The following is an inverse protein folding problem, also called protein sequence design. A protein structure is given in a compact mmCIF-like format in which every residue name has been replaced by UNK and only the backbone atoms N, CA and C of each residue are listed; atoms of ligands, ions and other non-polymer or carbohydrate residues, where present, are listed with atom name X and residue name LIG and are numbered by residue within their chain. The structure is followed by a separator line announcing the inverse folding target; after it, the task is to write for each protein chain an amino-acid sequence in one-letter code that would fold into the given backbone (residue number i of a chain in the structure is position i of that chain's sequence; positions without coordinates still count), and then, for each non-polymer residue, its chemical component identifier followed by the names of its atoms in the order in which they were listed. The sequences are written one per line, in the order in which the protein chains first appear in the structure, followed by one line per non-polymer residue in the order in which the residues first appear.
data_IF_167713731136
#
_entry.id   IF_167713731136
#
_cell.length_a   1.000
_cell.length_b   1.000
_cell.length_c   1.000
_cell.angle_alpha   90.00
_cell.angle_beta   90.00
_cell.angle_gamma   90.00
#
_symmetry.space_group_name_H-M   'P 1'
#
loop_
_entity.id
_entity.type
_entity.pdbx_description
1 polymer ?
#
# COMPACT_ATOMS: atom_id res chain seq x y z
N UNK A 1 4.36 -2.90 23.77
CA UNK A 1 3.10 -2.63 24.27
C UNK A 1 2.23 -2.98 23.64
N UNK A 2 1.40 -3.67 23.98
CA UNK A 2 -0.04 -4.38 23.34
C UNK A 2 -0.59 -3.82 22.46
N UNK A 3 -0.48 -3.70 21.55
CA UNK A 3 -1.67 -2.57 20.72
C UNK A 3 -3.12 -3.61 20.30
N UNK A 4 -4.19 -2.83 20.15
CA UNK A 4 -5.61 -3.45 19.56
C UNK A 4 -5.32 -3.85 17.94
N UNK A 5 -4.77 -3.01 17.45
CA UNK A 5 -4.12 -3.09 15.62
C UNK A 5 -3.18 -2.47 15.56
N UNK A 6 -2.39 -2.93 14.27
CA UNK A 6 -1.22 -2.61 13.55
C UNK A 6 -1.77 -2.13 12.23
N UNK A 7 -1.32 -0.61 11.55
CA UNK A 7 -1.95 -0.40 10.01
C UNK A 7 -0.50 -0.59 9.17
N UNK A 8 -0.28 -0.95 8.08
CA UNK A 8 0.46 -0.62 7.44
C UNK A 8 0.03 -0.20 5.74
N UNK A 9 0.94 0.52 5.03
CA UNK A 9 0.85 0.88 3.47
C UNK A 9 1.55 0.09 2.90
N UNK A 10 1.42 -0.72 1.90
CA UNK A 10 1.77 -1.79 1.14
C UNK A 10 1.92 -1.49 -0.30
N UNK A 11 2.80 -0.33 -1.31
CA UNK A 11 2.69 -0.27 -2.35
C UNK A 11 3.37 -0.99 -3.22
N UNK A 12 2.62 -1.40 -4.45
CA UNK A 12 3.47 -2.58 -5.07
C UNK A 12 3.38 -1.63 -6.61
N UNK A 13 4.56 -1.66 -7.36
CA UNK A 13 5.20 -1.30 -8.66
C UNK A 13 4.87 -2.49 -9.82
N UNK A 14 5.08 -1.93 -10.95
CA UNK A 14 4.52 -2.50 -12.20
C UNK A 14 5.64 -3.98 -12.27
N UNK A 15 6.79 -3.46 -11.70
CA UNK A 15 7.71 -5.01 -11.42
C UNK A 15 7.31 -5.70 -10.65
N UNK A 16 6.28 -5.54 -10.04
CA UNK A 16 5.58 -6.29 -8.81
C UNK A 16 6.63 -6.08 -7.42
N UNK A 17 7.49 -4.99 -7.48
CA UNK A 17 8.33 -4.63 -5.78
C UNK A 17 7.29 -4.25 -5.33
N UNK A 18 7.96 -4.14 -3.77
CA UNK A 18 6.51 -3.98 -2.69
C UNK A 18 7.72 -2.88 -1.78
N UNK A 19 6.72 -1.93 -1.29
CA UNK A 19 7.28 -0.60 -0.31
C UNK A 19 5.95 -0.19 0.74
N UNK A 20 6.88 -1.08 1.89
CA UNK A 20 5.88 -1.31 3.10
C UNK A 20 6.33 0.21 3.66
N UNK A 21 5.34 0.87 3.99
CA UNK A 21 5.27 1.44 5.11
C UNK A 21 4.52 1.53 6.32
N UNK A 22 5.07 1.41 7.41
CA UNK A 22 4.14 1.60 8.62
C UNK A 22 3.73 2.60 9.20
N UNK A 23 2.75 2.49 10.01
CA UNK A 23 2.00 3.65 10.92
C UNK A 23 2.14 3.54 12.19
N UNK A 24 2.28 4.83 12.29
CA UNK A 24 2.51 5.01 13.98
C UNK A 24 1.87 6.22 15.02
N UNK A 25 1.62 6.79 15.90
CA UNK A 25 0.97 7.53 16.81
C UNK A 25 1.05 9.05 15.89
N UNK A 26 -0.15 9.83 15.17
CA UNK A 26 0.01 10.66 15.01
C UNK A 26 -1.14 11.82 15.72
N UNK A 27 -0.80 12.94 16.24
CA UNK A 27 -1.51 14.15 16.92
C UNK A 27 -2.31 14.65 16.19
N UNK A 28 -2.33 15.05 14.37
CA UNK A 28 -3.22 15.33 13.52
C UNK A 28 -4.60 14.47 13.14
N UNK A 29 -3.95 13.05 13.04
CA UNK A 29 -4.59 12.18 12.16
C UNK A 29 -4.77 10.91 13.20
N UNK A 30 -4.43 10.68 14.23
CA UNK A 30 -4.88 9.70 14.99
C UNK A 30 -3.56 8.18 14.57
N UNK A 31 -3.29 8.06 13.46
CA UNK A 31 -3.29 7.11 13.08
C UNK A 31 -2.13 7.20 11.36
N UNK A 32 -0.72 7.53 11.43
CA UNK A 32 -0.33 7.62 9.68
C UNK A 32 0.93 7.09 9.74
N UNK A 33 1.09 7.24 8.29
CA UNK A 33 2.67 6.40 7.96
C UNK A 33 3.91 7.24 8.28
N UNK A 34 4.78 6.61 9.21
CA UNK A 34 5.90 6.85 9.82
C UNK A 34 7.11 6.58 8.12
N UNK A 35 7.69 7.99 9.22
CA UNK A 35 9.47 8.20 8.36
C UNK A 35 10.15 6.92 7.90
N UNK A 36 9.42 5.49 7.85
CA UNK A 36 10.18 4.18 7.98
C UNK A 36 9.69 3.56 6.64
N UNK A 37 10.54 3.19 5.26
CA UNK A 37 10.45 2.62 4.03
C UNK A 37 11.61 0.77 4.31
N UNK A 38 10.37 -0.29 3.87
CA UNK A 38 11.25 -1.19 3.53
C UNK A 38 10.54 -1.69 2.35
N UNK A 39 11.36 -2.40 1.78
CA UNK A 39 11.57 -2.78 0.36
C UNK A 39 11.87 -4.47 0.22
N UNK A 40 10.49 -4.84 -0.49
CA UNK A 40 11.37 -6.25 -1.06
C UNK A 40 11.07 -6.18 -2.56
N UNK A 41 11.88 -6.76 -3.75
CA UNK A 41 12.05 -6.83 -4.83
C UNK A 41 11.73 -8.13 -5.57
N UNK A 42 10.95 -8.01 -6.32
CA UNK A 42 10.83 -9.37 -7.19
C UNK A 42 11.71 -9.87 -7.91
N UNK A 43 12.03 -11.46 -7.89
CA UNK A 43 10.68 -12.46 -7.91
C UNK A 43 11.08 -12.77 -6.10
N UNK A 44 10.08 -12.79 -5.53
CA UNK A 44 10.04 -13.65 -3.90
C UNK A 44 9.07 -14.71 -3.99
N UNK A 45 9.43 -15.13 -2.89
CA UNK A 45 8.47 -16.88 -2.65
C UNK A 45 7.50 -16.29 -2.10
N UNK A 46 6.38 -17.01 -1.49
CA UNK A 46 5.11 -16.72 -0.31
C UNK A 46 5.67 -15.89 0.99
N UNK A 47 6.88 -16.76 1.50
CA UNK A 47 7.06 -17.06 2.43
C UNK A 47 8.37 -15.75 2.83
N UNK A 48 8.85 -15.24 1.48
CA UNK A 48 9.29 -13.78 2.19
C UNK A 48 8.79 -12.59 1.95
N UNK A 49 7.43 -13.17 1.18
CA UNK A 49 6.35 -11.85 1.29
C UNK A 49 5.18 -11.63 2.26
N UNK A 50 5.27 -12.84 3.10
CA UNK A 50 4.55 -13.13 4.19
C UNK A 50 5.29 -12.51 5.67
N UNK A 51 7.12 -13.14 5.52
CA UNK A 51 7.81 -12.45 6.19
C UNK A 51 8.07 -10.57 5.87
N UNK A 52 7.84 -10.56 4.89
CA UNK A 52 8.16 -8.92 4.70
C UNK A 52 7.11 -8.01 5.65
N UNK A 53 5.44 -8.53 5.41
CA UNK A 53 4.50 -8.14 5.55
C UNK A 53 4.50 -8.02 7.34
N UNK A 54 4.93 -8.91 8.22
CA UNK A 54 5.30 -8.55 9.28
C UNK A 54 6.44 -8.16 9.59
N UNK A 55 7.87 -7.92 8.44
CA UNK A 55 8.69 -7.07 9.37
C UNK A 55 7.64 -5.43 9.12
N UNK A 56 7.28 -5.32 8.11
CA UNK A 56 6.43 -3.80 8.03
C UNK A 56 5.82 -3.46 9.35
N UNK A 57 4.68 -4.73 9.50
CA UNK A 57 3.87 -4.14 11.05
C UNK A 57 4.79 -4.53 11.93
N UNK A 58 6.21 -5.01 12.34
CA UNK A 58 6.59 -4.99 13.28
C UNK A 58 7.45 -3.26 14.02
N UNK A 59 7.52 -2.93 12.21
CA UNK A 59 8.42 -1.80 12.78
C UNK A 59 7.17 -0.52 12.49
N UNK A 60 5.68 -0.75 12.73
CA UNK A 60 4.64 -0.03 13.31
C UNK A 60 5.12 0.78 14.74
N UNK A 61 4.41 2.15 15.24
CA UNK A 61 4.43 2.38 16.45
C UNK A 61 6.04 2.41 17.18
N UNK A 62 7.43 2.23 15.81
CA UNK A 62 8.35 2.63 16.52
C UNK A 62 9.55 3.95 16.28
N UNK A 63 8.36 4.79 15.85
CA UNK A 63 8.34 6.03 16.26
C UNK A 63 6.80 6.87 16.05
N UNK A 64 6.92 8.07 16.20
CA UNK A 64 5.67 9.11 15.62
C UNK A 64 5.21 9.40 13.97
N UNK A 65 4.55 9.46 13.90
CA UNK A 65 4.26 10.37 12.87
C UNK A 65 4.94 11.59 12.46
N UNK A 66 5.45 11.89 11.58
CA UNK A 66 5.91 13.67 11.49
C UNK A 66 4.96 14.34 11.10
N UNK A 67 4.30 14.90 11.78
CA UNK A 67 2.75 15.61 11.96
C UNK A 67 3.21 17.13 11.23
N UNK A 68 4.52 17.88 11.52
CA UNK A 68 5.24 18.52 10.89
C UNK A 68 5.45 18.79 9.86
N UNK A 69 5.56 17.86 8.96
CA UNK A 69 6.07 17.21 7.58
C UNK A 69 5.08 18.02 6.75
N UNK A 70 4.88 18.55 5.73
CA UNK A 70 3.19 18.83 4.98
C UNK A 70 3.40 18.11 4.07
N UNK A 71 4.76 16.82 3.99
CA UNK A 71 4.79 15.79 2.45
C UNK A 71 4.53 14.46 3.84
N UNK A 72 3.71 13.55 2.65
CA UNK A 72 3.65 12.36 2.91
C UNK A 72 5.14 11.40 2.89
N UNK A 73 5.75 10.47 3.37
CA UNK A 73 6.45 9.21 4.13
C UNK A 73 6.72 8.78 1.76
N UNK A 74 5.51 8.67 1.33
CA UNK A 74 5.78 7.50 -0.35
C UNK A 74 6.14 9.11 -0.61
N UNK A 75 6.42 11.10 -0.93
CA UNK A 75 6.67 11.51 -1.40
C UNK A 75 7.74 12.03 -1.32
N UNK A 76 8.38 11.55 0.04
CA UNK A 76 9.56 11.80 0.18
C UNK A 76 10.53 10.60 -0.47
N UNK A 77 10.01 9.34 0.00
CA UNK A 77 10.86 8.68 -0.62
C UNK A 77 11.04 8.30 -2.48
N UNK A 78 9.56 8.34 -2.85
CA UNK A 78 9.79 8.57 -5.00
C UNK A 78 10.44 9.65 -5.19
N UNK A 79 10.62 10.98 -4.44
CA UNK A 79 10.75 12.18 -4.47
C UNK A 79 9.77 13.03 -5.97
N UNK A 80 8.90 12.86 -5.55
CA UNK A 80 7.57 13.25 -6.60
C UNK A 80 7.18 13.95 -5.58
N UNK A 81 6.46 15.37 -6.04
CA UNK A 81 5.89 16.06 -5.50
C UNK A 81 3.85 15.93 -5.66
N UNK A 82 3.70 16.17 -4.03
CA UNK A 82 2.19 16.03 -4.21
C UNK A 82 1.72 14.24 -3.98
N UNK A 83 0.72 14.19 -3.25
CA UNK A 83 0.73 12.70 -2.64
C UNK A 83 -0.16 12.00 -3.90
N UNK A 84 -0.96 12.52 -4.80
CA UNK A 84 -1.09 11.69 -5.80
C UNK A 84 -0.53 11.39 -7.06
N UNK A 85 0.51 12.24 -7.03
CA UNK A 85 1.77 11.97 -8.34
C UNK A 85 2.30 10.87 -7.72
N UNK A 86 2.86 11.00 -6.22
CA UNK A 86 3.88 9.85 -6.13
C UNK A 86 3.58 7.98 -5.67
N UNK A 87 1.89 8.37 -5.50
CA UNK A 87 1.59 6.82 -5.76
C UNK A 87 0.76 6.58 -6.82
N UNK A 88 0.99 7.40 -8.44
CA UNK A 88 0.03 7.56 -9.07
C UNK A 88 0.48 6.01 -10.04
N UNK A 89 1.94 5.85 -9.72
CA UNK A 89 2.50 4.21 -10.36
C UNK A 89 2.61 3.49 -9.69
N UNK A 90 1.96 3.30 -8.42
CA UNK A 90 1.73 2.40 -7.50
C UNK A 90 0.52 1.84 -7.28
N UNK A 91 0.18 0.47 -7.03
CA UNK A 91 -0.89 -0.03 -6.43
C UNK A 91 -0.76 0.14 -4.93
N UNK A 92 -1.77 0.41 -4.08
CA UNK A 92 -1.96 0.44 -2.57
C UNK A 92 -2.67 -0.93 -2.18
N UNK A 93 -1.96 -1.49 -1.10
CA UNK A 93 -2.41 -2.66 -0.36
C UNK A 93 -2.82 -2.19 1.43
N UNK A 94 -3.69 -1.83 1.66
CA UNK A 94 -3.84 -1.53 2.97
C UNK A 94 -4.28 -2.50 3.87
N UNK A 95 -2.67 -2.74 4.97
CA UNK A 95 -3.22 -3.75 5.60
C UNK A 95 -3.33 -3.41 7.17
N UNK A 96 -4.48 -4.38 7.95
CA UNK A 96 -4.57 -4.18 9.20
C UNK A 96 -4.47 -5.16 10.09
N UNK A 97 -3.35 -5.57 10.88
CA UNK A 97 -3.39 -6.28 11.30
C UNK A 97 -4.25 -6.17 13.09
N UNK A 98 -5.26 -6.82 13.57
CA UNK A 98 -5.91 -7.10 15.02
C UNK A 98 -4.95 -8.45 15.42
N UNK A 99 -5.88 -8.07 16.81
CA UNK A 99 -5.49 -9.51 17.76
C UNK A 99 -5.67 -11.31 17.34
N UNK A 100 -6.80 -10.73 16.40
CA UNK A 100 -7.29 -12.41 15.37
C UNK A 100 -7.35 -12.63 14.15
N UNK A 101 -7.26 -11.04 13.21
CA UNK A 101 -6.47 -11.49 11.96
C UNK A 101 -6.05 -10.59 11.25
N UNK A 102 -5.88 -10.18 10.46
CA UNK A 102 -5.61 -9.11 9.21
C UNK A 102 -6.48 -8.91 8.20
N UNK A 103 -6.85 -7.76 8.13
CA UNK A 103 -7.79 -7.32 6.96
C UNK A 103 -6.80 -6.59 6.50
N UNK A 104 -6.88 -7.48 4.89
CA UNK A 104 -6.44 -6.48 3.64
C UNK A 104 -7.30 -5.89 2.52
N UNK A 105 -6.89 -5.19 2.03
CA UNK A 105 -7.94 -4.01 1.63
C UNK A 105 -6.95 -3.52 0.56
N UNK A 106 -7.55 -3.90 -1.33
CA UNK A 106 -6.54 -3.44 -2.34
C UNK A 106 -7.29 -1.97 -2.62
N UNK A 107 -6.97 -1.45 -3.18
CA UNK A 107 -7.02 0.61 -3.75
C UNK A 107 -7.20 0.27 -4.97
N UNK A 108 -7.95 1.77 -5.72
CA UNK A 108 -7.59 2.16 -6.86
C UNK A 108 -7.09 3.12 -6.96
N UNK A 109 -6.16 3.47 -8.03
CA UNK A 109 -6.29 5.25 -7.73
C UNK A 109 -6.66 6.22 -8.13
N UNK A 110 -6.96 6.93 -7.99
CA UNK A 110 -7.83 7.65 -8.60
C UNK A 110 -7.56 8.88 -8.71
N UNK A 111 -7.14 9.99 -9.86
CA UNK A 111 -6.33 10.59 -10.49
C UNK A 111 -6.45 12.19 -9.66
N UNK A 112 -7.34 12.50 -8.84
CA UNK A 112 -7.54 13.71 -8.13
C UNK A 112 -7.15 13.30 -6.60
N UNK A 113 -7.14 12.51 -6.22
CA UNK A 113 -7.24 12.04 -4.59
C UNK A 113 -6.32 10.66 -4.73
N UNK A 114 -5.57 10.25 -5.04
CA UNK A 114 -4.74 9.05 -5.25
C UNK A 114 -5.56 7.35 -4.29
N UNK A 115 -5.14 6.83 -4.16
CA UNK A 115 -5.69 5.64 -3.44
C UNK A 115 -6.67 5.96 -2.48
N UNK A 116 -7.63 5.15 -3.42
CA UNK A 116 -8.97 5.00 -2.28
C UNK A 116 -9.47 3.47 -2.03
N UNK A 117 -9.42 3.09 -0.61
CA UNK A 117 -9.81 1.39 -0.59
C UNK A 117 -10.99 1.19 -1.53
N UNK A 118 -10.91 -0.03 -1.43
CA UNK A 118 -11.83 -0.73 -2.31
C UNK A 118 -12.87 -1.75 -1.03
N UNK A 119 -13.47 -1.00 -0.02
CA UNK A 119 -14.27 -1.60 1.32
C UNK A 119 -14.52 -2.85 0.83
N UNK A 120 -15.27 -3.29 -0.19
CA UNK A 120 -16.35 -4.04 -0.69
C UNK A 120 -15.22 -5.63 -1.39
N UNK A 121 -14.16 -5.21 -1.05
CA UNK A 121 -13.14 -6.37 -1.89
C UNK A 121 -12.01 -6.79 -0.34
N UNK A 122 -12.26 -5.99 0.64
CA UNK A 122 -12.02 -6.51 1.94
C UNK A 122 -12.09 -7.68 1.73
N UNK A 123 -10.12 -8.67 2.50
CA UNK A 123 -10.38 -9.67 2.54
C UNK A 123 -9.85 -10.06 4.13
N UNK A 124 -10.82 -10.90 4.82
CA UNK A 124 -10.29 -11.20 6.33
C UNK A 124 -9.25 -12.47 6.39
N UNK A 125 -8.61 -12.43 6.57
CA UNK A 125 -7.46 -13.47 7.11
C UNK A 125 -6.85 -13.46 8.48
N UNK A 126 -7.38 -15.19 9.19
CA UNK A 126 -7.40 -15.10 10.63
C UNK A 126 -5.67 -15.19 10.88
N UNK A 127 -5.26 -15.23 11.96
CA UNK A 127 -3.87 -15.43 12.45
C UNK A 127 -3.21 -16.72 12.49
N UNK A 128 -4.42 -17.89 12.43
CA UNK A 128 -4.09 -18.92 12.80
C UNK A 128 -4.05 -19.88 10.47
N UNK A 129 -3.43 -18.48 10.27
CA UNK A 129 -3.47 -19.57 8.62
C UNK A 129 -2.34 -20.26 8.46
N UNK A 130 -2.41 -20.98 7.22
CA UNK A 130 -1.28 -21.80 6.82
C UNK A 130 -0.13 -21.09 5.64
N UNK A 131 0.68 -21.24 5.87
CA UNK A 131 1.69 -20.60 4.56
C UNK A 131 1.68 -20.58 3.41
N UNK A 132 1.17 -19.42 2.53
CA UNK A 132 0.93 -18.66 1.56
C UNK A 132 -0.45 -18.13 1.54
N UNK A 133 -1.40 -18.67 2.54
CA UNK A 133 -2.77 -18.28 2.02
C UNK A 133 -2.34 -16.60 2.05
N UNK A 134 -1.67 -15.65 2.99
CA UNK A 134 -1.88 -14.30 2.87
C UNK A 134 -1.04 -13.98 1.58
N UNK A 135 0.02 -14.67 1.15
CA UNK A 135 1.10 -14.25 -0.04
C UNK A 135 -0.26 -14.34 -1.34
N UNK A 136 -0.60 -15.09 -1.21
CA UNK A 136 -2.42 -15.63 -2.29
C UNK A 136 -3.23 -14.52 -2.14
N UNK A 137 -4.17 -13.98 -1.84
CA UNK A 137 -4.51 -13.34 -1.39
C UNK A 137 -4.02 -11.38 -1.73
N UNK A 138 -2.74 -11.29 -1.49
CA UNK A 138 -2.24 -10.07 -1.73
C UNK A 138 -1.31 -10.07 -3.63
N UNK A 139 -1.13 -11.57 -3.79
CA UNK A 139 -0.75 -11.95 -5.56
C UNK A 139 -2.10 -11.67 -6.35
N UNK A 140 -3.40 -12.13 -5.87
CA UNK A 140 -4.78 -11.82 -5.97
C UNK A 140 -5.01 -10.29 -6.44
N UNK A 141 -5.03 -9.18 -5.31
CA UNK A 141 -5.21 -8.14 -5.48
C UNK A 141 -4.22 -7.71 -6.79
N UNK A 142 -2.84 -7.92 -6.89
CA UNK A 142 -1.87 -7.51 -7.57
C UNK A 142 -2.05 -7.46 -8.75
N UNK A 143 -3.25 -9.08 -9.43
CA UNK A 143 -3.52 -9.56 -10.70
C UNK A 143 -4.49 -8.62 -11.05
N UNK A 144 -5.40 -8.66 -10.32
CA UNK A 144 -6.66 -8.00 -10.55
C UNK A 144 -6.55 -6.25 -10.69
N UNK A 145 -5.74 -5.46 -9.91
CA UNK A 145 -5.94 -4.20 -9.36
C UNK A 145 -4.91 -3.85 -10.06
N UNK A 146 -3.77 -4.15 -10.24
CA UNK A 146 -1.93 -3.62 -10.82
C UNK A 146 -2.76 -3.57 -12.83
N UNK A 147 -3.15 -4.62 -12.69
CA UNK A 147 -3.61 -4.58 -14.48
C UNK A 147 -4.87 -3.98 -14.70
N UNK A 148 -5.92 -4.43 -13.87
CA UNK A 148 -6.85 -2.99 -14.16
C UNK A 148 -6.45 -1.53 -14.11
N UNK A 149 -5.80 -1.09 -13.19
CA UNK A 149 -4.95 0.54 -12.71
C UNK A 149 -4.33 0.59 -14.61
N UNK A 150 -3.62 -0.48 -14.78
CA UNK A 150 -2.76 0.13 -16.33
C UNK A 150 -3.79 0.18 -17.17
N UNK A 151 -4.65 -0.58 -17.56
CA UNK A 151 -5.52 -0.31 -18.37
C UNK A 151 -6.43 0.73 -18.34
N UNK A 152 -6.73 1.38 -17.03
CA UNK A 152 -7.12 2.53 -17.44
C UNK A 152 -6.44 3.67 -17.27
N UNK A 153 -4.57 3.80 -17.02
CA UNK A 153 -3.93 4.85 -17.11
C UNK A 153 -3.66 4.62 -19.11
N UNK A 154 -3.64 3.51 -19.66
CA UNK A 154 -3.45 3.75 -21.27
C UNK A 154 -4.49 4.29 -21.42
N UNK A 155 -5.45 4.29 -21.53
CA UNK A 155 -7.52 4.49 -21.68
C UNK A 155 -7.42 6.08 -21.64
N UNK A 156 -6.76 6.44 -20.76
CA UNK A 156 -6.53 7.88 -21.04
C UNK A 156 -5.48 8.38 -21.63
N UNK A 157 -4.43 7.87 -21.28
CA UNK A 157 -3.03 8.82 -22.15
C UNK A 157 -3.18 8.61 -23.71
N UNK A 158 -4.24 8.09 -23.93
CA UNK A 158 -4.90 7.71 -25.60
C UNK A 158 -5.85 8.83 -25.66
N UNK A 159 -6.68 9.49 -24.53
CA UNK A 159 -7.55 10.36 -24.58
C UNK A 159 -7.32 11.83 -24.69
N UNK A 160 -6.28 11.81 -24.09
CA UNK A 160 -5.09 13.17 -23.78
C UNK A 160 -4.64 13.57 -24.91
N UNK A 161 -4.06 12.25 -25.78
CA UNK A 161 -3.59 12.41 -26.40
C UNK A 161 -4.29 12.85 -27.50
N UNK A 162 -5.55 12.52 -27.99
CA UNK A 162 -6.67 12.85 -28.95
C UNK A 162 -7.32 14.37 -28.41
N UNK A 163 -6.97 14.59 -27.70
CA UNK A 163 -7.28 15.74 -27.42
C UNK A 163 -6.15 17.15 -27.81
N UNK A 164 -5.02 16.80 -27.27
CA UNK A 164 -3.54 17.88 -27.55
C UNK A 164 -3.43 17.79 -29.16
N UNK A 165 -3.51 16.35 -29.95
CA UNK A 165 -3.45 16.41 -31.29
C UNK A 165 -4.98 17.43 -32.18
N UNK A 166 -5.46 17.82 -31.39
CA UNK A 166 -6.58 18.90 -32.33
C UNK A 166 -6.47 20.43 -31.50
#
# INVERSE_FOLDING_TARGET
MDREFYTISVYVDKDENLIGIPCGDSEKYGIADIDTVLLLNAPYTDKALESFIEKVINACYTKKHNDDSPVSTIERYTKKSGFVNATADFELISIVKTKTNYSLMPTFNDYEKGPLAIDDDERILYLNYNEGEMAEIIREFIEVYLKANMFYKEKRELEEEKKNKK
#
